data_IF_757933381156
#
_entry.id   IF_757933381156
#
_cell.length_a   1.000
_cell.length_b   1.000
_cell.length_c   1.000
_cell.angle_alpha   90.00
_cell.angle_beta   90.00
_cell.angle_gamma   90.00
#
_symmetry.space_group_name_H-M   'P 1'
#
loop_
_entity.id
_entity.type
_entity.pdbx_description
1 polymer ?
#
# COMPACT_ATOMS: atom_id res chain seq x y z
N UNK A 1 15.21 9.35 -10.46
CA UNK A 1 14.65 9.97 -11.94
C UNK A 1 13.08 9.49 -11.44
N UNK A 2 11.78 10.04 -11.18
CA UNK A 2 10.81 9.41 -11.13
C UNK A 2 10.37 8.62 -12.53
N UNK A 3 9.70 7.89 -12.00
CA UNK A 3 9.27 6.42 -12.75
C UNK A 3 8.30 6.92 -13.81
N UNK A 4 8.11 7.29 -14.82
CA UNK A 4 7.09 7.83 -16.20
C UNK A 4 5.71 6.51 -15.39
N UNK A 5 4.64 7.60 -15.69
CA UNK A 5 3.37 6.99 -15.35
C UNK A 5 3.22 5.82 -16.38
N UNK A 6 2.29 5.23 -16.30
CA UNK A 6 2.10 3.67 -17.93
C UNK A 6 0.39 4.31 -18.17
N UNK A 7 0.43 4.35 -19.48
CA UNK A 7 -0.74 4.81 -20.21
C UNK A 7 -1.25 3.18 -20.84
N UNK A 8 -1.81 2.54 -20.48
CA UNK A 8 -2.32 1.36 -21.45
C UNK A 8 -3.80 2.23 -22.27
N UNK A 9 -3.48 1.85 -23.75
CA UNK A 9 -4.24 2.13 -24.78
C UNK A 9 -4.66 1.16 -25.41
N UNK A 10 -6.11 0.93 -25.53
CA UNK A 10 -6.84 0.09 -25.61
C UNK A 10 -7.93 0.53 -27.24
N UNK A 11 -7.70 -0.39 -28.40
CA UNK A 11 -8.33 0.06 -29.81
C UNK A 11 -8.00 -0.67 -30.66
N UNK A 12 -8.91 -1.45 -31.16
CA UNK A 12 -8.48 -2.53 -32.16
C UNK A 12 -8.09 -2.47 -33.80
N UNK A 13 -7.94 -0.97 -33.63
CA UNK A 13 -7.15 -0.78 -34.84
C UNK A 13 -6.07 -0.06 -34.76
N UNK A 14 -5.00 -0.91 -35.52
CA UNK A 14 -3.79 -0.64 -35.02
C UNK A 14 -2.92 1.22 -35.53
N UNK A 15 -3.64 2.00 -36.06
CA UNK A 15 -3.57 3.29 -36.60
C UNK A 15 -3.86 4.06 -35.20
N UNK A 16 -5.28 3.88 -34.57
CA UNK A 16 -5.25 4.70 -33.53
C UNK A 16 -4.22 4.58 -32.37
N UNK A 17 -4.20 3.58 -32.19
CA UNK A 17 -3.02 3.04 -31.29
C UNK A 17 -1.52 3.92 -31.66
N UNK A 18 -1.26 3.82 -32.63
CA UNK A 18 -0.24 4.55 -33.49
C UNK A 18 0.15 5.89 -32.86
N UNK A 19 -1.05 6.39 -33.36
CA UNK A 19 -1.52 7.60 -32.96
C UNK A 19 -1.64 8.33 -31.77
N UNK A 20 -2.49 7.36 -30.77
CA UNK A 20 -2.84 8.09 -29.41
C UNK A 20 -0.89 7.67 -29.03
N UNK A 21 -0.03 6.69 -28.99
CA UNK A 21 0.85 5.88 -28.58
C UNK A 21 1.82 7.33 -29.28
N UNK A 22 2.07 8.11 -30.12
CA UNK A 22 2.81 8.85 -31.03
C UNK A 22 2.84 10.43 -30.04
N UNK A 23 1.47 10.64 -29.61
CA UNK A 23 1.42 12.19 -28.45
C UNK A 23 2.00 11.45 -27.59
N UNK A 24 1.74 10.35 -27.06
CA UNK A 24 2.29 10.20 -25.34
C UNK A 24 3.69 9.89 -25.40
N UNK A 25 4.20 9.22 -25.98
CA UNK A 25 5.14 8.24 -25.49
C UNK A 25 6.42 9.06 -25.06
N UNK A 26 6.79 10.19 -25.47
CA UNK A 26 7.68 10.91 -24.99
C UNK A 26 7.75 11.40 -23.06
N UNK A 27 6.32 11.43 -22.63
CA UNK A 27 5.88 11.87 -21.60
C UNK A 27 5.32 10.20 -20.38
N UNK A 28 5.60 9.38 -20.72
CA UNK A 28 4.43 8.07 -20.60
C UNK A 28 5.12 6.38 -21.16
N UNK A 29 5.13 5.91 -20.14
CA UNK A 29 5.08 4.41 -20.37
C UNK A 29 4.39 3.83 -21.45
N UNK A 30 3.66 3.39 -22.40
CA UNK A 30 2.62 3.08 -23.26
C UNK A 30 2.69 1.60 -23.34
N UNK A 31 1.64 0.52 -22.86
CA UNK A 31 1.34 -0.72 -23.06
C UNK A 31 0.19 -0.25 -23.74
N UNK A 32 -0.22 -1.85 -24.97
CA UNK A 32 -1.55 -1.57 -26.06
C UNK A 32 -2.23 -2.74 -25.66
N UNK A 33 -3.01 -2.90 -25.65
CA UNK A 33 -4.36 -3.90 -26.21
C UNK A 33 -4.62 -3.59 -27.14
N UNK A 34 -5.00 -4.88 -27.95
CA UNK A 34 -6.05 -4.65 -29.37
C UNK A 34 -7.08 -5.45 -29.35
N UNK A 35 -7.74 -5.52 -28.08
CA UNK A 35 -9.22 -6.05 -27.25
C UNK A 35 -9.46 -6.11 -26.01
N UNK A 36 -10.59 -5.93 -25.71
CA UNK A 36 -11.00 -6.02 -24.33
C UNK A 36 -9.94 -7.19 -23.59
N UNK A 37 -10.68 -8.51 -24.28
CA UNK A 37 -9.44 -9.34 -23.07
C UNK A 37 -8.49 -8.88 -22.50
N UNK A 38 -7.37 -8.88 -23.86
CA UNK A 38 -6.42 -8.09 -23.73
C UNK A 38 -6.05 -7.39 -22.52
N UNK A 39 -7.04 -6.01 -22.26
CA UNK A 39 -6.97 -5.04 -21.64
C UNK A 39 -7.10 -5.70 -20.33
N UNK A 40 -7.93 -6.40 -19.84
CA UNK A 40 -8.21 -7.05 -18.51
C UNK A 40 -7.22 -8.12 -17.87
N UNK A 41 -6.35 -8.79 -18.95
CA UNK A 41 -5.04 -9.44 -18.74
C UNK A 41 -4.21 -8.13 -17.90
N UNK A 42 -3.72 -7.39 -19.16
CA UNK A 42 -2.53 -6.16 -18.68
C UNK A 42 -2.69 -5.35 -17.46
N UNK A 43 -4.08 -5.26 -17.13
CA UNK A 43 -4.49 -4.39 -16.12
C UNK A 43 -4.03 -5.25 -14.52
N UNK A 44 -3.93 -6.64 -14.70
CA UNK A 44 -3.62 -7.40 -13.50
C UNK A 44 -2.22 -7.72 -13.25
N UNK A 45 -1.52 -7.35 -14.84
CA UNK A 45 -0.08 -7.48 -14.50
C UNK A 45 0.63 -6.60 -13.99
N UNK A 46 1.63 -7.01 -13.24
CA UNK A 46 2.32 -5.53 -12.93
C UNK A 46 3.75 -4.97 -13.76
N UNK A 47 3.66 -3.96 -14.03
CA UNK A 47 3.31 -2.77 -13.05
C UNK A 47 2.17 -2.45 -13.55
N UNK A 48 1.09 -1.96 -12.89
CA UNK A 48 -0.15 -1.98 -13.50
C UNK A 48 -0.16 -0.55 -14.16
N UNK A 49 -1.38 -0.09 -15.04
CA UNK A 49 -1.40 1.01 -15.85
C UNK A 49 -1.85 2.27 -14.58
N UNK A 50 -1.67 3.27 -15.15
CA UNK A 50 -2.02 4.47 -14.09
C UNK A 50 -3.37 5.06 -14.67
N UNK A 51 -3.13 4.67 -15.95
CA UNK A 51 -4.97 5.05 -16.98
C UNK A 51 -5.30 4.67 -18.28
N UNK A 52 -6.26 4.23 -18.27
CA UNK A 52 -6.87 3.87 -20.01
C UNK A 52 -7.13 4.51 -20.24
N UNK A 53 -6.60 4.73 -21.83
CA UNK A 53 -7.44 5.20 -22.80
C UNK A 53 -8.32 4.10 -23.70
N UNK A 54 -9.35 3.81 -23.67
CA UNK A 54 -10.40 2.65 -23.86
C UNK A 54 -11.09 3.47 -25.29
N UNK A 55 -11.04 2.56 -26.58
CA UNK A 55 -12.12 2.48 -27.61
C UNK A 55 -13.61 2.25 -26.88
N UNK A 56 -14.53 2.84 -27.34
CA UNK A 56 -16.04 2.39 -27.28
C UNK A 56 -16.41 1.18 -28.26
N UNK A 57 -15.74 1.20 -29.53
CA UNK A 57 -15.95 0.52 -30.83
C UNK A 57 -15.43 -0.47 -30.92
N UNK A 58 -15.19 -1.68 -30.43
CA UNK A 58 -14.24 -2.70 -30.34
C UNK A 58 -15.39 -4.42 -30.37
N UNK A 59 -15.13 -5.04 -31.46
CA UNK A 59 -15.56 -6.09 -31.65
C UNK A 59 -15.33 -7.30 -30.38
N UNK A 60 -16.50 -8.14 -29.99
CA UNK A 60 -16.32 -9.10 -29.19
C UNK A 60 -17.07 -8.52 -27.42
N UNK A 61 -15.92 -7.54 -27.65
CA UNK A 61 -16.51 -7.00 -25.77
C UNK A 61 -15.86 -5.26 -26.28
N UNK A 62 -17.01 -4.75 -26.36
CA UNK A 62 -17.07 -3.27 -26.53
C UNK A 62 -16.58 -2.92 -25.20
N UNK A 63 -15.76 -0.93 -24.91
CA UNK A 63 -15.70 -0.46 -24.08
C UNK A 63 -16.43 -0.32 -22.82
N UNK A 64 -17.98 0.02 -23.07
CA UNK A 64 -18.30 -0.15 -22.35
C UNK A 64 -18.56 -1.41 -21.60
N UNK A 65 -18.39 -2.71 -21.99
CA UNK A 65 -17.99 -4.03 -20.89
C UNK A 65 -16.75 -4.29 -20.38
N UNK A 66 -15.60 -3.55 -20.90
CA UNK A 66 -14.63 -3.13 -20.64
C UNK A 66 -14.15 -2.70 -18.77
N UNK A 67 -15.02 -1.39 -19.15
CA UNK A 67 -15.39 -0.28 -17.82
C UNK A 67 -16.02 -0.97 -17.12
N UNK A 68 -17.35 -1.75 -17.05
CA UNK A 68 -17.90 -3.00 -16.08
C UNK A 68 -16.84 -3.39 -15.56
N UNK A 69 -16.39 -4.87 -15.92
CA UNK A 69 -15.36 -5.37 -15.53
C UNK A 69 -13.98 -4.79 -14.56
N UNK A 70 -13.63 -3.88 -15.06
CA UNK A 70 -12.56 -2.84 -14.51
C UNK A 70 -13.12 -2.71 -13.00
N UNK A 71 -14.31 -1.91 -13.06
CA UNK A 71 -15.20 -1.83 -11.76
C UNK A 71 -15.46 -2.39 -10.94
N UNK A 72 -15.39 -3.98 -11.52
CA UNK A 72 -15.58 -5.50 -10.05
C UNK A 72 -14.65 -5.51 -10.19
N UNK A 73 -13.73 -5.34 -10.22
CA UNK A 73 -11.98 -6.34 -10.27
C UNK A 73 -11.45 -5.94 -9.12
N UNK A 74 -11.17 -6.39 -7.98
CA UNK A 74 -11.01 -5.92 -6.64
C UNK A 74 -9.53 -5.46 -6.88
N UNK A 75 -9.26 -4.44 -6.59
CA UNK A 75 -8.13 -3.55 -6.29
C UNK A 75 -7.67 -2.84 -7.76
N UNK A 76 -8.55 -2.62 -8.90
CA UNK A 76 -8.16 -2.13 -9.99
C UNK A 76 -9.81 -1.04 -10.26
N UNK A 77 -11.10 -1.26 -9.10
CA UNK A 77 -11.84 0.13 -9.10
C UNK A 77 -11.39 1.19 -9.25
N UNK A 78 -10.41 1.93 -8.39
CA UNK A 78 -10.35 3.02 -8.60
C UNK A 78 -9.20 3.82 -9.97
N UNK A 79 -8.85 2.61 -10.85
CA UNK A 79 -8.21 3.04 -12.25
C UNK A 79 -9.10 3.94 -12.80
N UNK A 80 -8.52 5.00 -13.73
CA UNK A 80 -9.02 5.92 -13.92
C UNK A 80 -9.29 5.66 -15.61
N UNK A 81 -10.14 5.80 -16.26
CA UNK A 81 -10.18 5.45 -17.39
C UNK A 81 -10.78 6.10 -18.24
N UNK A 82 -10.76 6.47 -19.53
CA UNK A 82 -11.27 8.08 -20.39
C UNK A 82 -11.38 7.07 -21.82
N UNK A 83 -13.07 6.99 -22.14
CA UNK A 83 -12.82 6.65 -23.33
C UNK A 83 -12.75 7.66 -24.82
N UNK A 84 -12.38 6.90 -25.62
CA UNK A 84 -11.46 7.37 -26.93
C UNK A 84 -13.05 7.04 -28.04
N UNK A 85 -13.78 8.31 -28.20
CA UNK A 85 -14.58 7.60 -28.86
C UNK A 85 -15.22 8.46 -30.38
N UNK A 86 -15.40 8.08 -31.54
CA UNK A 86 -16.30 8.77 -32.69
C UNK A 86 -17.49 8.97 -32.17
N UNK A 87 -18.27 8.57 -31.03
CA UNK A 87 -19.74 8.88 -31.34
C UNK A 87 -19.49 10.19 -30.56
N UNK A 88 -20.80 11.15 -31.22
CA UNK A 88 -20.75 12.25 -30.90
C UNK A 88 -22.15 12.58 -30.27
N UNK A 89 -22.81 11.69 -29.94
CA UNK A 89 -24.32 12.38 -29.23
C UNK A 89 -23.79 12.27 -27.71
N UNK A 90 -24.45 13.62 -26.94
CA UNK A 90 -24.69 13.51 -25.48
C UNK A 90 -25.31 12.33 -24.45
N UNK A 91 -26.29 11.52 -25.10
CA UNK A 91 -26.32 10.19 -25.01
C UNK A 91 -25.33 8.99 -24.66
N UNK A 92 -24.16 9.53 -25.50
CA UNK A 92 -23.19 8.35 -25.28
C UNK A 92 -22.02 8.56 -24.42
N UNK A 93 -22.05 9.96 -24.31
CA UNK A 93 -20.72 10.58 -23.46
C UNK A 93 -21.76 10.42 -21.81
N UNK A 94 -22.86 10.84 -21.77
CA UNK A 94 -23.55 10.56 -20.51
C UNK A 94 -23.34 9.21 -19.70
N UNK A 95 -23.73 8.55 -20.78
CA UNK A 95 -23.74 6.25 -20.71
C UNK A 95 -22.35 6.59 -20.00
N UNK A 96 -21.19 6.66 -20.86
CA UNK A 96 -19.78 6.58 -20.62
C UNK A 96 -19.56 7.24 -18.90
N UNK A 97 -19.57 8.60 -18.56
CA UNK A 97 -19.31 8.99 -17.16
C UNK A 97 -20.14 8.59 -16.44
N UNK A 98 -21.84 7.79 -16.46
CA UNK A 98 -22.83 7.37 -15.16
C UNK A 98 -21.71 5.96 -15.56
N UNK A 99 -21.45 5.27 -15.83
CA UNK A 99 -20.62 3.99 -16.14
C UNK A 99 -19.41 3.89 -14.95
N UNK A 100 -18.69 5.59 -14.90
CA UNK A 100 -17.84 5.60 -13.89
C UNK A 100 -16.14 6.01 -15.15
N UNK A 101 -16.23 5.94 -16.00
CA UNK A 101 -15.43 7.02 -16.86
C UNK A 101 -14.92 8.09 -16.48
N UNK A 102 -13.87 9.00 -16.23
CA UNK A 102 -13.29 10.12 -15.58
C UNK A 102 -13.36 10.62 -16.22
N UNK A 103 -13.41 10.90 -18.02
CA UNK A 103 -13.51 11.63 -19.35
C UNK A 103 -13.58 11.00 -20.33
N UNK A 104 -13.71 11.69 -21.60
CA UNK A 104 -13.47 10.91 -22.87
C UNK A 104 -12.40 11.88 -23.94
N UNK A 105 -12.47 11.29 -25.31
CA UNK A 105 -11.64 11.88 -26.15
C UNK A 105 -12.40 11.99 -27.06
N UNK A 106 -12.55 13.23 -28.12
CA UNK A 106 -13.36 12.73 -29.22
C UNK A 106 -12.05 12.26 -30.92
N UNK A 107 -12.56 11.38 -31.63
CA UNK A 107 -11.94 11.40 -32.87
C UNK A 107 -12.46 12.41 -33.47
N UNK A 108 -11.94 12.72 -34.74
CA UNK A 108 -10.38 12.52 -34.43
C UNK A 108 -9.96 13.46 -33.31
N UNK A 109 -8.26 12.64 -32.93
CA UNK A 109 -7.69 12.99 -31.77
C UNK A 109 -7.19 14.62 -32.20
N UNK A 110 -6.90 15.44 -31.00
CA UNK A 110 -6.13 16.88 -31.44
C UNK A 110 -4.98 16.71 -30.30
N UNK A 111 -3.55 16.48 -30.50
CA UNK A 111 -2.67 15.91 -29.55
C UNK A 111 -2.44 16.96 -28.56
N UNK A 112 -2.57 18.10 -28.25
CA UNK A 112 -2.85 19.46 -27.10
C UNK A 112 -3.66 18.57 -26.33
N UNK A 113 -4.84 18.33 -26.58
CA UNK A 113 -6.43 18.06 -26.05
C UNK A 113 -6.15 16.51 -25.08
N UNK A 114 -5.45 15.74 -25.87
CA UNK A 114 -4.77 14.49 -25.86
C UNK A 114 -3.88 14.55 -24.42
N UNK A 115 -2.88 15.22 -24.58
CA UNK A 115 -2.09 15.50 -23.84
C UNK A 115 -2.22 16.21 -22.29
N UNK A 116 -3.45 17.28 -22.61
CA UNK A 116 -3.66 17.83 -21.23
C UNK A 116 -4.60 17.02 -20.46
N UNK A 117 -5.59 16.21 -20.77
CA UNK A 117 -6.78 15.41 -20.47
C UNK A 117 -6.03 14.35 -19.82
N UNK A 118 -5.11 13.49 -20.51
CA UNK A 118 -3.78 12.50 -19.60
C UNK A 118 -3.26 13.32 -19.01
N UNK A 119 -2.88 14.38 -18.88
CA UNK A 119 -1.59 14.94 -17.63
C UNK A 119 -2.91 15.24 -16.71
N UNK A 120 -3.93 15.58 -16.73
CA UNK A 120 -5.17 15.85 -15.73
C UNK A 120 -5.35 14.55 -14.96
N UNK A 121 -5.37 13.71 -15.14
CA UNK A 121 -6.24 12.26 -14.75
C UNK A 121 -5.28 11.41 -14.28
N UNK A 122 -3.61 11.69 -14.53
CA UNK A 122 -2.70 11.13 -14.18
C UNK A 122 -2.10 11.80 -12.93
N UNK A 123 -2.64 13.35 -13.01
CA UNK A 123 -2.46 14.07 -11.60
C UNK A 123 -3.01 13.78 -10.92
N UNK A 124 -4.55 13.83 -10.81
CA UNK A 124 -5.40 13.67 -10.14
C UNK A 124 -5.38 12.10 -9.51
N UNK A 125 -4.88 11.43 -10.28
CA UNK A 125 -4.55 10.17 -10.11
C UNK A 125 -3.40 10.02 -9.00
N UNK A 126 -2.12 10.34 -8.96
CA UNK A 126 -1.10 10.47 -7.88
C UNK A 126 -1.61 11.33 -6.71
N UNK A 127 -2.21 12.68 -6.69
CA UNK A 127 -2.81 12.87 -5.87
C UNK A 127 -3.50 12.14 -4.77
N UNK A 128 -4.40 11.75 -5.66
CA UNK A 128 -5.87 10.69 -4.86
C UNK A 128 -4.66 9.20 -4.34
N UNK A 129 -3.76 8.78 -4.35
CA UNK A 129 -2.73 7.62 -4.30
C UNK A 129 -2.31 8.11 -3.11
N UNK A 130 -1.53 9.47 -3.22
CA UNK A 130 -0.70 10.18 -2.01
C UNK A 130 -1.59 10.29 -0.83
N UNK A 131 -2.64 10.89 -0.84
CA UNK A 131 -3.99 11.04 -0.04
C UNK A 131 -3.91 9.57 0.80
N UNK A 132 -4.29 8.68 -0.27
CA UNK A 132 -4.74 7.17 0.67
C UNK A 132 -3.34 6.78 1.50
N UNK A 133 -2.30 6.78 1.05
CA UNK A 133 -0.99 6.34 1.80
C UNK A 133 -0.76 7.37 2.50
N UNK A 134 -0.99 8.29 2.62
CA UNK A 134 -0.55 9.27 4.08
C UNK A 134 -1.86 9.12 5.38
N UNK A 135 -2.72 8.90 4.58
CA UNK A 135 -3.86 8.19 5.49
C UNK A 135 -4.12 6.99 5.99
N UNK A 136 -2.82 6.11 5.54
CA UNK A 136 -3.26 4.57 5.92
C UNK A 136 -1.38 4.75 6.59
N UNK A 137 -0.28 5.53 6.16
CA UNK A 137 1.10 5.03 6.46
C UNK A 137 1.86 6.20 7.50
N UNK A 138 2.57 6.23 8.34
CA UNK A 138 3.52 7.02 9.11
C UNK A 138 4.20 7.98 8.35
N UNK A 139 4.22 9.54 8.17
CA UNK A 139 5.29 10.22 7.76
C UNK A 139 6.92 10.01 7.66
N UNK A 140 7.22 9.62 8.48
CA UNK A 140 8.78 9.37 9.40
C UNK A 140 8.99 8.39 8.66
N UNK A 141 8.21 7.11 9.17
CA UNK A 141 9.06 5.66 8.83
C UNK A 141 8.25 4.95 7.86
N UNK A 142 7.29 5.60 6.86
CA UNK A 142 6.85 4.57 5.84
C UNK A 142 5.94 3.83 6.30
N UNK A 143 5.92 3.41 7.84
CA UNK A 143 5.25 1.85 7.86
C UNK A 143 3.61 2.51 8.29
N UNK A 144 2.60 1.29 8.60
CA UNK A 144 1.31 1.67 8.60
C UNK A 144 1.24 2.64 9.89
N UNK A 145 0.05 3.11 10.40
CA UNK A 145 0.41 4.41 11.40
C UNK A 145 -0.55 3.60 12.35
N UNK A 146 -1.10 4.33 13.32
CA UNK A 146 -1.78 3.57 14.32
C UNK A 146 -2.87 3.72 14.09
N UNK A 147 -3.96 4.53 13.21
CA UNK A 147 -5.28 4.34 13.19
C UNK A 147 -5.43 2.88 12.03
N UNK A 148 -4.68 2.96 11.16
CA UNK A 148 -4.90 1.48 10.36
C UNK A 148 -4.59 0.46 10.91
N UNK A 149 -3.48 0.57 11.78
CA UNK A 149 -2.86 -0.76 12.46
C UNK A 149 -4.59 -1.13 13.63
N UNK A 150 -5.13 -0.13 13.72
CA UNK A 150 -6.19 -0.44 14.88
C UNK A 150 -7.41 -1.22 13.87
N UNK A 151 -7.85 -0.44 12.74
CA UNK A 151 -8.79 -1.01 12.01
C UNK A 151 -8.19 -2.42 11.40
N UNK A 152 -7.42 -2.68 11.17
CA UNK A 152 -6.60 -3.97 10.39
C UNK A 152 -6.07 -5.35 10.99
N UNK A 153 -5.71 -4.37 12.42
CA UNK A 153 -6.15 -5.71 13.39
C UNK A 153 -6.77 -6.03 13.93
N UNK A 154 -8.25 -5.68 14.35
CA UNK A 154 -9.77 -5.74 14.23
C UNK A 154 -10.01 -6.66 13.59
N UNK A 155 -9.91 -6.54 12.04
CA UNK A 155 -10.06 -7.40 11.12
C UNK A 155 -9.09 -8.41 11.48
N UNK A 156 -8.22 -8.42 11.52
CA UNK A 156 -7.44 -9.65 11.51
C UNK A 156 -7.56 -10.58 12.63
N UNK A 157 -7.92 -10.20 13.96
CA UNK A 157 -8.09 -10.50 15.00
C UNK A 157 -9.79 -11.36 15.13
N UNK A 158 -10.80 -10.50 14.40
CA UNK A 158 -12.10 -11.19 13.69
C UNK A 158 -12.14 -12.45 13.10
N UNK A 159 -11.31 -12.60 11.83
CA UNK A 159 -10.89 -13.78 11.36
C UNK A 159 -10.20 -14.40 12.08
N UNK A 160 -9.47 -14.42 13.05
CA UNK A 160 -8.69 -15.56 12.96
C UNK A 160 -9.39 -16.36 14.71
N UNK A 161 -10.40 -15.49 15.38
CA UNK A 161 -11.27 -16.11 15.96
C UNK A 161 -12.13 -16.58 15.30
N UNK A 162 -12.84 -16.48 14.12
CA UNK A 162 -13.92 -17.22 13.94
C UNK A 162 -12.84 -18.78 13.33
N UNK A 163 -12.08 -18.50 12.50
CA UNK A 163 -11.27 -19.96 11.99
C UNK A 163 -10.39 -20.48 12.64
N UNK A 164 -10.40 -20.58 13.71
CA UNK A 164 -9.76 -20.52 14.97
C UNK A 164 -8.27 -20.64 14.86
N UNK A 165 -7.38 -19.53 14.20
CA UNK A 165 -6.00 -19.78 13.51
C UNK A 165 -5.23 -19.02 14.35
N UNK A 166 -3.95 -18.70 14.61
CA UNK A 166 -3.03 -18.36 15.63
C UNK A 166 -2.82 -17.05 14.99
N UNK A 167 -2.81 -16.11 15.82
CA UNK A 167 -2.28 -14.64 15.99
C UNK A 167 -1.31 -14.00 16.77
N UNK A 168 -0.55 -13.44 16.45
CA UNK A 168 0.63 -13.08 17.59
C UNK A 168 0.84 -11.80 17.11
N UNK A 169 0.81 -10.76 18.42
CA UNK A 169 1.59 -9.69 18.14
C UNK A 169 2.72 -9.15 18.89
N UNK A 170 3.66 -8.10 18.04
CA UNK A 170 4.76 -7.94 19.19
C UNK A 170 5.06 -6.65 18.85
N UNK A 171 5.19 -6.17 20.20
CA UNK A 171 4.90 -4.79 20.72
C UNK A 171 6.75 -4.59 21.02
N UNK A 172 6.84 -3.19 20.10
CA UNK A 172 8.59 -3.13 20.39
C UNK A 172 8.37 -1.84 20.80
N UNK A 173 9.76 -1.21 21.72
CA UNK A 173 9.92 0.14 21.80
C UNK A 173 11.29 0.35 21.86
N UNK A 174 11.89 1.63 21.18
CA UNK A 174 13.38 1.68 21.45
C UNK A 174 13.57 2.19 22.76
N UNK A 175 14.95 1.43 23.01
CA UNK A 175 15.20 1.69 24.69
C UNK A 175 15.81 2.94 24.70
N UNK A 176 15.66 3.13 25.72
CA UNK A 176 16.72 5.05 25.88
C UNK A 176 16.13 5.63 24.91
N UNK A 177 15.33 6.01 24.01
CA UNK A 177 15.29 6.70 22.97
C UNK A 177 15.23 8.50 23.24
N UNK A 178 14.22 8.67 24.48
CA UNK A 178 14.66 10.05 24.69
C UNK A 178 15.82 10.46 25.07
N UNK A 179 16.49 9.73 25.27
CA UNK A 179 18.32 9.90 25.55
C UNK A 179 19.17 10.22 24.69
N UNK A 180 18.88 9.71 23.57
CA UNK A 180 18.88 10.08 22.19
C UNK A 180 18.47 11.26 21.47
N UNK A 181 17.44 11.70 21.69
CA UNK A 181 17.12 13.11 21.19
C UNK A 181 17.61 13.89 22.23
N UNK A 182 17.76 13.52 23.32
CA UNK A 182 18.30 14.74 24.06
C UNK A 182 19.42 15.02 23.97
N UNK A 183 20.49 14.19 23.50
CA UNK A 183 21.96 14.04 23.36
C UNK A 183 22.55 14.68 21.68
N UNK A 184 21.45 13.73 20.66
CA UNK A 184 22.06 14.35 19.38
C UNK A 184 20.66 15.03 18.52
N UNK A 185 19.94 15.31 19.50
CA UNK A 185 18.76 16.27 18.80
C UNK A 185 17.64 15.42 17.91
N UNK A 186 16.67 16.13 17.76
CA UNK A 186 14.89 15.24 16.72
C UNK A 186 15.97 14.49 15.70
N UNK A 187 16.33 15.47 15.12
CA UNK A 187 16.65 15.42 13.42
C UNK A 187 17.62 13.59 13.43
N UNK A 188 18.38 13.60 14.34
CA UNK A 188 19.05 12.25 14.98
C UNK A 188 18.38 11.15 15.18
N UNK A 189 17.25 11.51 15.96
CA UNK A 189 16.41 10.23 16.51
C UNK A 189 15.18 9.62 15.36
N UNK A 190 14.95 11.28 14.77
CA UNK A 190 14.48 10.45 12.96
C UNK A 190 14.99 9.19 11.96
N UNK A 191 16.14 9.77 12.43
CA UNK A 191 17.07 8.99 11.41
C UNK A 191 17.13 7.28 12.09
N UNK A 192 17.34 7.27 13.34
CA UNK A 192 17.26 6.24 14.22
C UNK A 192 15.63 5.37 13.87
N UNK A 193 14.19 5.77 13.78
CA UNK A 193 13.25 5.75 13.97
C UNK A 193 13.36 4.92 12.27
N UNK A 194 13.75 5.97 11.15
CA UNK A 194 13.44 5.30 10.07
C UNK A 194 14.55 3.81 9.86
N UNK A 195 16.12 4.07 10.25
CA UNK A 195 16.76 2.82 10.26
C UNK A 195 16.06 1.25 11.00
N UNK A 196 15.20 1.81 12.70
CA UNK A 196 15.08 0.82 13.27
C UNK A 196 13.79 0.53 11.82
N UNK A 197 12.58 0.84 11.71
CA UNK A 197 11.55 0.92 10.79
C UNK A 197 12.37 -0.01 9.57
N UNK A 198 13.10 -0.06 8.97
CA UNK A 198 13.54 -0.34 7.68
C UNK A 198 14.05 -2.54 8.23
N UNK A 199 14.27 -2.38 9.56
CA UNK A 199 14.76 -3.64 9.69
C UNK A 199 13.28 -4.60 9.81
N UNK A 200 12.47 -3.74 10.91
CA UNK A 200 10.92 -4.20 10.68
C UNK A 200 10.32 -4.51 9.77
N UNK A 201 10.53 -4.16 8.75
CA UNK A 201 10.48 -4.63 6.92
C UNK A 201 10.97 -5.82 6.19
N UNK A 202 12.00 -5.86 7.11
CA UNK A 202 13.07 -6.87 5.63
C UNK A 202 12.27 -8.23 5.70
N UNK A 203 11.79 -9.15 6.67
CA UNK A 203 11.48 -10.49 7.04
C UNK A 203 10.38 -10.53 6.86
N UNK A 204 9.45 -9.62 6.55
CA UNK A 204 8.32 -10.18 7.12
C UNK A 204 7.13 -10.62 5.83
N UNK A 205 6.57 -11.64 6.27
CA UNK A 205 5.78 -12.36 5.18
C UNK A 205 4.68 -11.35 4.74
N UNK A 206 3.99 -11.68 3.45
CA UNK A 206 2.83 -11.04 2.79
C UNK A 206 1.83 -10.80 4.09
N UNK A 207 1.62 -11.09 4.68
CA UNK A 207 0.19 -11.38 5.39
C UNK A 207 0.36 -10.27 6.75
N UNK A 208 2.04 -10.56 7.20
CA UNK A 208 1.94 -9.73 8.36
C UNK A 208 1.98 -8.34 8.20
N UNK A 209 1.81 -7.13 8.72
CA UNK A 209 2.28 -6.00 8.78
C UNK A 209 2.97 -5.61 9.86
N UNK A 210 3.80 -4.30 9.74
CA UNK A 210 4.36 -3.72 10.81
C UNK A 210 3.67 -1.93 11.01
N UNK A 211 3.54 -1.16 11.98
CA UNK A 211 2.97 0.16 12.01
C UNK A 211 3.77 0.61 13.13
N UNK A 212 4.09 2.12 13.32
CA UNK A 212 4.59 2.71 14.27
C UNK A 212 3.38 3.02 14.61
N UNK A 213 3.33 2.47 16.17
CA UNK A 213 1.83 2.73 17.07
C UNK A 213 2.03 4.47 17.91
N UNK A 214 3.51 5.06 18.24
CA UNK A 214 3.78 6.32 18.39
C UNK A 214 4.87 6.55 19.15
N UNK A 215 5.09 7.77 18.93
CA UNK A 215 6.63 8.19 19.70
C UNK A 215 7.62 6.90 18.91
N UNK A 216 8.31 6.35 19.70
CA UNK A 216 9.35 5.35 19.67
C UNK A 216 8.78 3.47 19.65
N UNK A 217 7.61 3.61 19.75
CA UNK A 217 6.96 2.14 19.62
C UNK A 217 6.18 1.50 18.57
N UNK A 218 6.15 0.98 18.22
CA UNK A 218 6.04 -0.27 16.92
C UNK A 218 5.58 -1.46 16.95
N UNK A 219 4.61 -2.13 16.45
CA UNK A 219 3.70 -3.20 16.04
C UNK A 219 3.71 -3.92 15.20
N UNK A 220 4.33 -5.09 15.03
CA UNK A 220 4.27 -6.46 14.05
C UNK A 220 3.23 -7.19 14.38
N UNK A 221 1.99 -7.17 13.47
CA UNK A 221 0.97 -8.21 13.57
C UNK A 221 1.57 -9.40 12.69
N UNK A 222 1.05 -10.79 13.57
CA UNK A 222 2.10 -11.76 12.89
C UNK A 222 0.52 -13.16 12.58
N UNK A 223 0.03 -13.21 11.27
CA UNK A 223 -1.06 -14.28 10.99
C UNK A 223 -0.35 -15.46 10.99
N UNK A 224 -0.83 -16.48 11.56
CA UNK A 224 -0.69 -18.10 11.55
C UNK A 224 0.47 -18.04 12.44
N UNK A 225 0.75 -17.21 13.21
CA UNK A 225 2.36 -17.24 13.86
C UNK A 225 1.99 -18.02 15.76
N UNK A 226 2.52 -18.53 15.84
CA UNK A 226 2.12 -19.16 17.68
C UNK A 226 3.32 -18.06 18.29
N UNK A 227 3.30 -17.99 19.61
CA UNK A 227 3.79 -16.85 20.54
C UNK A 227 5.29 -17.68 20.52
N UNK A 228 5.61 -18.77 20.39
CA UNK A 228 7.04 -19.78 20.53
C UNK A 228 7.52 -19.05 18.62
N UNK A 229 6.92 -18.95 17.83
CA UNK A 229 7.53 -18.18 16.18
C UNK A 229 7.56 -16.89 16.78
N UNK A 230 6.67 -16.44 17.23
CA UNK A 230 6.64 -14.85 16.90
C UNK A 230 8.41 -14.54 18.41
N UNK A 231 8.26 -14.84 19.01
CA UNK A 231 9.48 -14.94 19.96
C UNK A 231 11.18 -14.91 19.04
N UNK A 232 10.92 -16.17 18.50
CA UNK A 232 12.68 -16.39 17.82
C UNK A 232 12.53 -15.44 16.48
N UNK A 233 11.11 -14.95 16.20
CA UNK A 233 11.43 -14.07 15.06
C UNK A 233 11.70 -12.73 15.45
N UNK A 234 11.05 -11.92 17.15
CA UNK A 234 11.61 -10.84 18.12
C UNK A 234 12.79 -11.03 18.26
N UNK A 235 13.41 -12.32 18.58
CA UNK A 235 15.27 -12.29 19.34
C UNK A 235 16.06 -11.74 17.61
N UNK A 236 15.14 -12.34 16.43
CA UNK A 236 15.94 -12.47 15.23
C UNK A 236 16.21 -10.93 15.01
N UNK A 237 15.32 -10.28 15.52
CA UNK A 237 14.82 -8.48 15.15
C UNK A 237 15.41 -8.03 16.09
N UNK A 238 15.41 -8.18 17.70
CA UNK A 238 16.37 -7.83 18.67
C UNK A 238 17.74 -7.23 17.96
N UNK A 239 18.22 -8.62 17.82
CA UNK A 239 20.09 -8.48 17.25
C UNK A 239 20.17 -7.93 16.30
N UNK A 240 19.34 -7.80 15.29
CA UNK A 240 19.30 -6.95 14.16
C UNK A 240 19.52 -5.74 14.59
N UNK A 241 18.52 -5.18 15.32
CA UNK A 241 18.63 -3.70 15.87
C UNK A 241 19.46 -3.44 16.46
N UNK A 242 20.20 -4.35 17.39
CA UNK A 242 21.49 -4.16 18.55
C UNK A 242 22.73 -4.21 17.43
N UNK A 243 22.58 -4.56 16.10
CA UNK A 243 24.01 -4.69 15.48
C UNK A 243 23.83 -3.51 14.83
N UNK A 244 22.79 -3.10 14.40
CA UNK A 244 22.15 -1.17 13.34
C UNK A 244 23.08 -0.30 13.42
N UNK A 245 23.44 0.19 14.61
CA UNK A 245 23.83 1.49 14.78
C UNK A 245 24.04 2.62 14.09
N UNK A 246 22.57 2.68 14.30
CA UNK A 246 22.80 4.31 13.13
C UNK A 246 23.34 5.20 13.38
N UNK A 247 23.52 6.11 13.27
CA UNK A 247 24.65 7.63 12.94
C UNK A 247 25.66 6.87 13.86
N UNK A 248 26.02 6.33 14.06
CA UNK A 248 26.95 5.37 15.23
C UNK A 248 26.92 5.62 16.04
N UNK A 249 25.53 5.59 16.53
CA UNK A 249 24.52 5.56 18.18
C UNK A 249 24.51 4.24 18.38
N UNK A 250 24.31 3.43 19.48
CA UNK A 250 24.29 2.37 20.21
C UNK A 250 22.83 1.90 20.43
N UNK A 251 21.73 1.48 19.56
CA UNK A 251 20.08 1.26 20.07
C UNK A 251 20.07 0.12 20.40
N UNK A 252 19.41 -0.11 21.18
CA UNK A 252 18.93 -1.50 21.10
C UNK A 252 17.04 -1.28 21.10
N UNK A 253 16.45 -2.51 21.33
CA UNK A 253 14.87 -2.39 21.74
C UNK A 253 14.02 -3.60 22.69
N UNK A 254 13.55 -3.15 23.03
CA UNK A 254 12.82 -4.42 24.37
C UNK A 254 11.11 -5.05 23.38
N UNK A 255 10.78 -5.82 23.34
CA UNK A 255 9.94 -5.80 22.84
C UNK A 255 8.84 -7.22 23.95
N UNK A 256 7.87 -7.01 23.67
CA UNK A 256 6.64 -7.99 23.95
C UNK A 256 6.10 -8.30 23.67
N UNK A 257 5.29 -9.78 23.61
CA UNK A 257 4.70 -10.79 22.87
C UNK A 257 3.38 -10.96 23.19
N UNK A 258 2.21 -11.42 22.78
CA UNK A 258 0.92 -11.66 22.99
C UNK A 258 0.64 -13.26 21.63
N UNK A 259 -0.10 -13.57 22.75
CA UNK A 259 -0.93 -14.37 21.24
C UNK A 259 -2.11 -14.43 21.50
N UNK A 260 -3.44 -14.67 20.23
CA UNK A 260 -4.82 -14.84 20.58
C UNK A 260 -5.12 -16.07 21.27
N UNK A 261 -5.75 -15.63 22.27
CA UNK A 261 -6.45 -17.01 22.94
C UNK A 261 -7.94 -16.46 23.29
N UNK A 262 -8.64 -17.45 23.78
CA UNK A 262 -9.85 -17.75 24.43
C UNK A 262 -10.64 -16.28 24.93
N UNK A 263 -9.27 -15.67 26.26
CA UNK A 263 -10.07 -15.32 26.67
C UNK A 263 -9.72 -13.62 26.09
N UNK A 264 -9.05 -13.59 24.77
CA UNK A 264 -9.12 -12.44 24.18
C UNK A 264 -10.70 -11.79 23.64
N UNK A 265 -11.35 -10.67 23.95
CA UNK A 265 -12.48 -9.89 23.35
C UNK A 265 -12.51 -9.35 22.21
N UNK A 266 -11.20 -8.13 22.25
CA UNK A 266 -11.00 -7.44 21.03
C UNK A 266 -9.20 -7.66 21.11
N UNK A 267 -9.32 -6.81 19.61
CA UNK A 267 -7.70 -6.49 19.45
C UNK A 267 -7.14 -5.11 20.23
N UNK A 268 -7.40 -4.93 21.03
CA UNK A 268 -7.08 -3.82 22.11
C UNK A 268 -6.66 -4.54 23.47
N UNK A 269 -7.99 -5.81 23.56
CA UNK A 269 -7.00 -7.04 24.61
C UNK A 269 -5.83 -7.46 24.44
N UNK A 270 -5.68 -8.04 23.10
CA UNK A 270 -4.30 -8.65 22.61
C UNK A 270 -3.28 -7.60 22.88
N UNK A 271 -3.30 -6.44 22.06
CA UNK A 271 -2.41 -5.32 22.97
C UNK A 271 -2.22 -5.06 23.86
N UNK A 272 -2.74 -5.06 25.01
CA UNK A 272 -2.92 -4.85 26.28
C UNK A 272 -1.61 -5.75 26.79
N UNK A 273 -1.93 -6.79 26.44
CA UNK A 273 -1.29 -7.59 27.27
C UNK A 273 0.82 -8.38 26.34
N UNK A 274 0.33 -7.66 25.39
CA UNK A 274 1.98 -7.40 24.83
C UNK A 274 2.43 -5.89 25.27
N UNK A 275 1.53 -5.48 25.54
CA UNK A 275 1.93 -4.36 26.34
C UNK A 275 2.78 -4.43 27.89
N UNK A 276 1.87 -5.28 28.46
CA UNK A 276 1.91 -5.56 29.70
C UNK A 276 3.14 -6.43 29.25
N UNK A 277 3.81 -6.86 28.73
CA UNK A 277 4.44 -7.93 28.60
C UNK A 277 6.25 -6.78 28.22
N UNK A 278 5.43 -6.19 27.23
CA UNK A 278 6.94 -5.13 27.19
C UNK A 278 7.04 -4.04 28.56
N UNK A 279 6.10 -4.20 29.49
CA UNK A 279 6.96 -3.38 30.79
C UNK A 279 8.00 -4.11 31.47
N UNK A 280 7.56 -5.59 31.20
CA UNK A 280 8.25 -6.61 31.81
C UNK A 280 9.84 -6.72 31.39
N UNK A 281 9.81 -6.93 29.92
CA UNK A 281 11.13 -6.61 29.48
C UNK A 281 11.93 -5.53 29.70
N UNK A 282 11.27 -4.45 29.83
CA UNK A 282 11.82 -2.84 29.98
C UNK A 282 12.09 -2.91 31.45
N UNK A 283 11.25 -3.80 32.64
CA UNK A 283 12.39 -3.87 33.91
C UNK A 283 13.04 -4.61 34.25
N UNK A 284 13.36 -5.65 33.11
CA UNK A 284 14.19 -7.36 32.83
C UNK A 284 15.49 -6.34 32.71
N UNK A 285 15.64 -4.99 32.47
CA UNK A 285 16.73 -4.58 32.20
C UNK A 285 16.88 -3.98 30.32
N UNK A 286 15.87 -4.19 29.67
CA UNK A 286 15.75 -4.09 28.32
C UNK A 286 16.57 -4.62 27.27
N UNK A 287 16.40 -4.34 25.78
CA UNK A 287 17.20 -5.44 25.09
C UNK A 287 16.73 -6.81 25.46
N UNK A 288 15.08 -6.96 25.15
CA UNK A 288 15.15 -8.45 25.73
C UNK A 288 13.71 -8.63 25.14
N UNK A 289 13.37 -9.84 24.92
CA UNK A 289 12.21 -10.41 24.30
C UNK A 289 11.62 -10.81 25.73
N UNK A 290 10.37 -10.65 26.05
CA UNK A 290 8.99 -11.33 26.93
C UNK A 290 7.74 -11.71 26.34
N UNK A 291 7.18 -12.97 27.02
CA UNK A 291 5.69 -13.43 26.14
C UNK A 291 4.91 -13.48 27.24
N UNK A 292 3.33 -13.04 26.99
CA UNK A 292 2.82 -12.72 28.11
C UNK A 292 2.03 -14.01 28.35
#
# INVERSE_FOLDING_TARGET
>A
MEEKAIVLIVDDVASNVQALAGVLKDDYNIKVALNGARALELIKQKPHPDLILLDVNMPEMDGYEVLREIKRCVGCESLPVMFVTGKDTEEDEEKGLLLGAVDYIKKPIHPAIVKARVNTQITLKKXRDELVYNALHDQLTGLYNRNHLVDEGERKFSRALRQNDKLSIMMIDIDHFKAVNDTYGHLTGDLVLKDVASVLVQDKRTEDFSARFGGEEFIIVLEGCSKEDAKEKAEALRKKIEELNPENIKVTASFGISELSKEHRSFESLLRDADSALYGAKNNGRNCVVVA
#
